data_IF_369587711014
#
_entry.id   IF_369587711014
#
_cell.length_a   1.000
_cell.length_b   1.000
_cell.length_c   1.000
_cell.angle_alpha   90.00
_cell.angle_beta   90.00
_cell.angle_gamma   90.00
#
_symmetry.space_group_name_H-M   'P 1'
#
loop_
_entity.id
_entity.type
_entity.pdbx_description
1 polymer ?
#
# COMPACT_ATOMS: atom_id res chain seq x y z
N UNK A 1 21.28 -14.88 -46.76
CA UNK A 1 21.42 -14.30 -45.00
C UNK A 1 20.39 -12.36 -44.96
N UNK A 2 19.49 -12.69 -45.82
CA UNK A 2 18.64 -11.76 -45.60
C UNK A 2 17.42 -11.48 -45.43
N UNK A 3 16.55 -13.25 -45.59
CA UNK A 3 15.44 -13.01 -45.19
C UNK A 3 14.92 -13.56 -43.61
N UNK A 4 16.00 -13.77 -42.79
CA UNK A 4 15.84 -13.92 -41.54
C UNK A 4 16.12 -13.11 -40.79
N UNK A 5 16.17 -11.80 -41.33
CA UNK A 5 16.47 -10.32 -40.13
C UNK A 5 14.89 -9.29 -40.08
N UNK A 6 14.15 -9.77 -41.62
CA UNK A 6 12.79 -9.34 -41.47
C UNK A 6 11.35 -9.74 -41.08
N UNK A 7 11.63 -11.00 -40.67
CA UNK A 7 11.02 -11.68 -40.30
C UNK A 7 11.06 -11.59 -38.62
N UNK A 8 12.32 -10.91 -38.18
CA UNK A 8 12.33 -10.76 -36.75
C UNK A 8 11.97 -9.35 -36.44
N UNK A 9 11.97 -7.79 -37.10
CA UNK A 9 11.48 -7.00 -36.89
C UNK A 9 9.64 -7.43 -37.22
N UNK A 10 9.12 -7.41 -38.16
CA UNK A 10 7.70 -8.25 -38.67
C UNK A 10 7.15 -8.90 -37.37
N UNK A 11 7.74 -9.66 -36.40
CA UNK A 11 7.68 -9.65 -35.21
C UNK A 11 7.50 -9.30 -33.53
N UNK A 12 8.43 -8.29 -33.90
CA UNK A 12 8.52 -7.13 -32.69
C UNK A 12 7.56 -6.43 -32.99
N UNK A 13 7.25 -5.84 -33.87
CA UNK A 13 5.97 -4.72 -34.25
C UNK A 13 4.80 -5.14 -33.78
N UNK A 14 4.31 -6.32 -34.05
CA UNK A 14 2.90 -7.38 -33.60
C UNK A 14 2.85 -7.45 -32.35
N UNK A 15 4.39 -8.14 -31.79
CA UNK A 15 3.98 -8.09 -30.19
C UNK A 15 3.86 -6.98 -29.62
N UNK A 16 4.39 -5.93 -30.29
CA UNK A 16 4.42 -4.35 -29.19
C UNK A 16 2.79 -3.52 -29.44
N UNK A 17 2.10 -3.82 -30.82
CA UNK A 17 0.55 -3.27 -30.78
C UNK A 17 -0.09 -4.31 -30.28
N UNK A 18 -0.22 -5.79 -29.61
CA UNK A 18 -0.89 -6.20 -28.83
C UNK A 18 -0.25 -5.86 -27.35
N UNK A 19 0.93 -5.49 -26.86
CA UNK A 19 0.85 -4.73 -25.55
C UNK A 19 -0.18 -3.46 -25.40
N UNK A 20 0.08 -3.01 -26.53
CA UNK A 20 -0.46 -1.70 -26.37
C UNK A 20 -2.16 -1.65 -26.57
N UNK A 21 -2.78 -2.66 -26.94
CA UNK A 21 -4.07 -3.14 -26.66
C UNK A 21 -4.64 -3.45 -25.28
N UNK A 22 -3.28 -4.53 -24.44
CA UNK A 22 -3.89 -4.72 -23.48
C UNK A 22 -4.17 -3.95 -22.05
N UNK A 23 -2.67 -2.67 -22.87
CA UNK A 23 -2.74 -1.57 -21.17
C UNK A 23 -3.68 -0.45 -21.44
N UNK A 24 -5.21 -0.58 -22.77
CA UNK A 24 -5.93 -0.36 -23.15
C UNK A 24 -7.19 -1.02 -21.97
N UNK A 25 -6.85 -2.24 -21.57
CA UNK A 25 -8.41 -2.56 -20.71
C UNK A 25 -8.04 -2.56 -19.21
N UNK A 26 -7.01 -2.29 -18.76
CA UNK A 26 -6.93 -1.75 -17.28
C UNK A 26 -6.36 -0.56 -16.50
N UNK A 27 -6.42 0.79 -17.67
CA UNK A 27 -6.76 1.73 -17.17
C UNK A 27 -8.66 1.75 -17.13
N UNK A 28 -8.77 1.40 -15.69
CA UNK A 28 -10.46 2.09 -15.26
C UNK A 28 -9.93 3.53 -15.52
N UNK A 29 -10.42 3.80 -15.80
CA UNK A 29 -10.98 5.45 -16.41
C UNK A 29 -10.39 6.20 -14.98
N UNK A 30 -8.95 6.49 -15.29
CA UNK A 30 -8.43 7.71 -14.40
C UNK A 30 -9.48 9.48 -15.18
N UNK A 31 -10.39 9.56 -14.02
CA UNK A 31 -11.40 10.62 -14.25
C UNK A 31 -10.11 11.70 -14.15
N UNK A 32 -9.46 12.27 -14.83
CA UNK A 32 -8.83 13.22 -15.41
C UNK A 32 -9.46 14.80 -15.08
N UNK A 33 -9.33 14.70 -13.59
CA UNK A 33 -9.93 15.98 -13.27
C UNK A 33 -9.20 16.84 -13.61
N UNK A 34 -9.13 17.92 -14.44
CA UNK A 34 -8.59 18.74 -14.31
C UNK A 34 -8.41 20.06 -12.61
N UNK A 35 -7.49 20.05 -12.52
CA UNK A 35 -6.67 21.23 -11.41
C UNK A 35 -7.23 22.35 -11.42
N UNK A 36 -8.53 22.92 -11.38
CA UNK A 36 -9.20 24.39 -10.91
C UNK A 36 -9.46 24.33 -9.63
N UNK A 37 -8.91 25.14 -8.57
CA UNK A 37 -8.89 25.63 -7.22
C UNK A 37 -10.53 26.62 -7.70
N UNK A 38 -11.56 25.82 -7.40
CA UNK A 38 -12.46 26.34 -6.80
C UNK A 38 -13.41 25.70 -5.59
N UNK A 39 -13.24 26.06 -4.32
CA UNK A 39 -13.64 25.72 -2.88
C UNK A 39 -14.80 25.81 -3.00
N UNK A 40 -15.63 24.84 -3.74
CA UNK A 40 -17.17 24.72 -3.18
C UNK A 40 -17.06 24.01 -2.53
N UNK A 41 -17.61 24.92 -1.24
CA UNK A 41 -18.17 23.81 0.23
C UNK A 41 -19.02 22.88 -0.08
N UNK A 42 -18.96 22.04 -0.26
CA UNK A 42 -20.09 20.74 -0.44
C UNK A 42 -20.83 20.69 0.28
N UNK A 43 -21.59 21.10 1.00
CA UNK A 43 -22.18 20.71 2.49
C UNK A 43 -22.71 19.70 2.78
N UNK A 44 -21.44 19.29 4.02
CA UNK A 44 -21.32 18.19 4.71
C UNK A 44 -23.32 17.35 4.60
N UNK A 45 -23.50 16.43 4.32
CA UNK A 45 -24.93 16.18 4.38
C UNK A 45 -24.61 14.99 6.09
N UNK A 46 -25.06 16.34 6.95
CA UNK A 46 -25.04 15.40 8.28
C UNK A 46 -26.37 14.42 8.34
N UNK A 47 -26.29 13.30 7.36
CA UNK A 47 -26.95 12.59 7.89
C UNK A 47 -27.68 11.79 9.41
N UNK A 48 -27.92 12.24 10.14
CA UNK A 48 -27.55 12.27 11.96
C UNK A 48 -28.39 10.38 12.08
N UNK A 49 -29.14 9.99 11.73
CA UNK A 49 -29.71 8.71 12.06
C UNK A 49 -28.47 7.30 11.42
N UNK A 50 -27.97 7.58 9.79
CA UNK A 50 -27.16 7.07 9.30
C UNK A 50 -25.67 6.50 9.31
N UNK A 51 -25.20 8.29 9.35
CA UNK A 51 -23.99 8.44 9.62
C UNK A 51 -22.95 8.00 10.42
N UNK A 52 -23.82 8.10 11.72
CA UNK A 52 -22.65 7.32 13.03
C UNK A 52 -22.48 6.13 12.92
N UNK A 53 -23.32 5.01 12.34
CA UNK A 53 -22.55 3.79 12.01
C UNK A 53 -21.63 3.77 11.31
N UNK A 54 -21.57 4.33 9.88
CA UNK A 54 -20.24 4.53 9.41
C UNK A 54 -19.05 5.05 10.00
N UNK A 55 -19.40 5.99 10.39
CA UNK A 55 -18.04 6.97 11.13
C UNK A 55 -17.17 5.58 12.22
N UNK A 56 -18.60 5.28 13.19
CA UNK A 56 -18.13 4.42 14.24
C UNK A 56 -17.37 2.79 13.55
N UNK A 57 -17.77 2.37 12.36
CA UNK A 57 -17.56 1.14 11.97
C UNK A 57 -16.04 1.28 11.13
N UNK A 58 -15.38 2.62 10.41
CA UNK A 58 -14.51 3.18 10.35
C UNK A 58 -13.69 3.80 11.57
N UNK A 59 -14.07 3.90 12.01
CA UNK A 59 -13.10 4.59 13.74
C UNK A 59 -12.79 2.88 14.05
N UNK A 60 -13.41 1.97 14.28
CA UNK A 60 -13.41 0.91 14.78
C UNK A 60 -12.16 0.49 13.77
N UNK A 61 -12.37 0.21 12.53
CA UNK A 61 -11.38 -0.51 11.87
C UNK A 61 -9.79 0.23 11.66
N UNK A 62 -10.17 1.56 11.60
CA UNK A 62 -8.81 2.33 12.03
C UNK A 62 -8.15 1.97 13.72
N UNK A 63 -8.55 1.98 14.73
CA UNK A 63 -8.39 1.82 15.72
C UNK A 63 -7.83 0.70 15.71
N UNK A 64 -8.22 -0.68 15.47
CA UNK A 64 -7.80 -1.82 15.26
C UNK A 64 -6.53 -2.17 14.68
N UNK A 65 -6.39 -1.35 13.68
CA UNK A 65 -5.19 -1.49 12.31
C UNK A 65 -4.12 -0.64 13.44
N UNK A 66 -4.51 0.50 13.99
CA UNK A 66 -3.37 0.62 14.97
C UNK A 66 -3.03 0.09 16.17
N UNK A 67 -3.39 -0.79 16.38
CA UNK A 67 -3.57 -1.33 17.48
C UNK A 67 -2.76 -2.98 16.89
N UNK A 68 -3.00 -3.51 15.71
CA UNK A 68 -1.76 -4.30 15.12
C UNK A 68 -0.42 -4.15 15.16
N UNK A 69 -0.38 -2.79 14.38
CA UNK A 69 0.79 -1.66 14.13
C UNK A 69 1.48 -1.32 15.64
N UNK A 70 0.47 -1.15 16.65
CA UNK A 70 1.67 -1.35 18.27
C UNK A 70 2.04 -2.41 18.48
N UNK A 71 1.14 -3.83 18.11
CA UNK A 71 1.79 -4.83 18.89
C UNK A 71 3.28 -5.29 17.65
N UNK A 72 2.87 -5.28 16.56
CA UNK A 72 4.35 -4.94 15.59
C UNK A 72 5.02 -4.13 16.30
N UNK A 73 5.38 -3.36 16.37
CA UNK A 73 6.24 -2.01 16.87
C UNK A 73 6.56 -2.64 18.12
N UNK A 74 5.64 -3.61 19.31
CA UNK A 74 6.34 -4.36 20.24
C UNK A 74 7.33 -5.46 20.18
N UNK A 75 6.72 -6.55 19.13
CA UNK A 75 7.49 -7.44 18.92
C UNK A 75 9.12 -6.52 17.85
N UNK A 76 9.00 -5.77 17.21
CA UNK A 76 10.23 -5.01 16.59
C UNK A 76 11.17 -4.46 17.90
N UNK A 77 10.55 -3.74 18.53
CA UNK A 77 11.15 -3.11 19.65
C UNK A 77 11.81 -4.38 20.55
N UNK A 78 11.53 -5.60 21.03
CA UNK A 78 12.17 -7.10 21.35
C UNK A 78 13.07 -7.33 20.34
N UNK A 79 13.29 -7.27 19.57
CA UNK A 79 14.34 -7.48 18.27
C UNK A 79 15.87 -6.68 18.06
N UNK A 80 15.49 -5.51 18.33
CA UNK A 80 16.20 -3.78 18.57
C UNK A 80 15.64 -2.57 18.94
N UNK A 81 15.78 -2.42 20.42
CA UNK A 81 15.60 -1.40 21.51
C UNK A 81 15.92 0.15 20.40
N UNK A 82 16.90 0.27 19.65
CA UNK A 82 16.89 1.52 18.59
C UNK A 82 16.14 1.47 17.10
N UNK A 83 15.27 0.25 16.78
CA UNK A 83 14.26 0.12 16.08
C UNK A 83 15.62 0.71 14.97
N UNK A 84 16.61 0.15 14.43
CA UNK A 84 17.78 0.30 13.29
C UNK A 84 17.00 -0.56 12.19
N UNK A 85 17.45 -0.29 10.80
CA UNK A 85 16.91 -1.07 10.14
C UNK A 85 17.17 -2.70 10.10
N UNK A 86 16.73 -3.47 9.79
CA UNK A 86 17.14 -5.13 9.89
C UNK A 86 18.18 -5.67 8.76
N UNK A 87 18.25 -4.84 8.40
CA UNK A 87 19.80 -5.26 7.48
C UNK A 87 20.94 -5.56 8.13
N UNK A 88 21.31 -4.88 9.12
CA UNK A 88 22.40 -4.75 10.08
C UNK A 88 22.67 -6.01 11.11
N UNK A 89 21.47 -6.68 11.25
CA UNK A 89 21.22 -7.55 12.50
C UNK A 89 21.09 -8.82 11.87
N UNK A 90 21.43 -9.86 13.26
CA UNK A 90 20.77 -11.16 13.27
C UNK A 90 19.80 -11.90 13.05
N UNK A 91 18.83 -10.70 13.57
CA UNK A 91 17.23 -10.85 13.23
C UNK A 91 16.29 -10.29 12.49
N UNK A 92 17.17 -10.20 10.86
CA UNK A 92 16.26 -9.67 10.18
C UNK A 92 15.05 -10.58 9.76
N UNK A 93 15.33 -11.79 10.15
CA UNK A 93 14.10 -12.70 10.28
C UNK A 93 12.84 -12.50 10.19
N UNK A 94 13.04 -12.30 11.96
CA UNK A 94 12.14 -11.65 13.06
C UNK A 94 11.34 -10.25 12.59
N UNK A 95 12.36 -9.29 12.15
CA UNK A 95 11.39 -8.48 11.30
C UNK A 95 10.64 -8.25 10.29
N UNK A 96 11.19 -9.66 9.51
CA UNK A 96 10.11 -9.43 8.30
C UNK A 96 8.82 -10.00 8.82
N UNK A 97 9.26 -11.50 9.73
CA UNK A 97 8.01 -12.02 10.57
C UNK A 97 6.85 -10.66 10.91
N UNK A 98 7.19 -10.55 11.74
CA UNK A 98 6.86 -9.35 12.59
C UNK A 98 5.79 -8.30 11.25
N UNK A 99 6.07 -8.29 10.13
CA UNK A 99 5.68 -7.12 9.68
C UNK A 99 4.78 -8.55 8.73
N UNK A 100 5.22 -9.30 8.50
CA UNK A 100 4.24 -10.34 7.24
C UNK A 100 3.15 -10.74 8.50
N UNK A 101 2.74 -10.75 10.16
CA UNK A 101 1.72 -11.00 10.88
C UNK A 101 0.82 -9.66 10.98
N UNK A 102 1.33 -9.06 10.76
CA UNK A 102 0.93 -7.13 10.73
C UNK A 102 0.16 -7.08 9.75
N UNK A 103 0.44 -7.64 8.50
CA UNK A 103 0.03 -7.30 7.33
C UNK A 103 -1.24 -8.70 7.01
N UNK A 104 -0.91 -9.90 8.05
CA UNK A 104 -2.26 -10.79 7.46
C UNK A 104 -2.87 -10.47 8.60
N UNK A 105 -3.13 -10.01 9.90
CA UNK A 105 -3.57 -9.33 10.87
C UNK A 105 -4.54 -8.37 10.26
N UNK A 106 -4.33 -7.35 9.57
CA UNK A 106 -4.86 -5.76 9.67
C UNK A 106 -5.55 -6.19 8.11
N UNK A 107 -4.92 -7.11 7.38
CA UNK A 107 -5.81 -7.38 5.76
C UNK A 107 -6.84 -8.35 5.89
N UNK A 108 -6.92 -8.71 7.21
CA UNK A 108 -8.39 -9.98 7.51
C UNK A 108 -9.61 -9.09 8.68
N UNK A 109 -9.15 -7.35 8.39
CA UNK A 109 -10.33 -6.43 8.63
C UNK A 109 -11.51 -6.31 7.80
N UNK A 110 -12.53 -6.93 8.38
CA UNK A 110 -13.70 -6.47 7.27
C UNK A 110 -14.28 -5.08 7.38
N UNK A 111 -14.04 -4.77 5.87
CA UNK A 111 -14.07 -2.71 5.63
C UNK A 111 -15.57 -3.38 4.92
N UNK A 112 -16.44 -4.68 4.73
CA UNK A 112 -17.79 -4.25 4.20
C UNK A 112 -18.46 -3.87 5.10
N UNK A 113 -19.61 -3.01 4.11
CA UNK A 113 -20.45 -2.08 5.02
C UNK A 113 -19.86 -0.63 4.84
N UNK A 114 -18.20 -0.07 4.85
CA UNK A 114 -17.79 1.03 4.42
C UNK A 114 -18.21 1.61 3.12
N UNK A 115 -17.93 2.19 3.12
CA UNK A 115 -18.19 3.18 1.59
C UNK A 115 -16.66 2.92 0.53
N UNK A 116 -17.40 2.76 -0.37
CA UNK A 116 -16.33 2.35 -1.38
C UNK A 116 -14.83 2.55 -1.62
N UNK A 117 -14.98 4.23 -1.02
CA UNK A 117 -13.87 4.88 -1.34
C UNK A 117 -12.55 4.66 -0.52
N UNK A 118 -13.54 4.38 0.90
CA UNK A 118 -12.93 3.81 2.20
C UNK A 118 -12.09 2.31 1.27
N UNK A 119 -13.32 1.68 1.35
CA UNK A 119 -12.67 0.44 0.90
C UNK A 119 -11.61 0.67 -0.66
N UNK A 120 -11.86 1.50 -1.04
CA UNK A 120 -10.15 1.57 -2.34
C UNK A 120 -9.39 2.12 -1.24
N UNK A 121 -9.41 3.05 -0.56
CA UNK A 121 -8.26 3.70 0.22
C UNK A 121 -7.78 2.63 1.30
N UNK A 122 -8.59 1.56 1.59
CA UNK A 122 -8.00 0.79 2.90
C UNK A 122 -7.54 -0.20 1.87
N UNK A 123 -7.93 -0.87 0.78
CA UNK A 123 -7.31 -1.94 -0.39
C UNK A 123 -5.94 -1.23 -0.52
N UNK A 124 -5.79 0.00 -0.94
CA UNK A 124 -4.65 0.80 -1.18
C UNK A 124 -3.53 0.89 -0.47
N UNK A 125 -3.58 1.07 0.50
CA UNK A 125 -2.94 0.66 2.26
C UNK A 125 -2.59 -0.63 2.52
N UNK A 126 -3.19 -1.65 2.65
CA UNK A 126 -3.02 -2.81 2.62
C UNK A 126 -1.91 -3.67 1.65
N UNK A 127 -2.65 -3.23 0.04
CA UNK A 127 -1.36 -3.32 -0.81
C UNK A 127 -0.02 -2.98 -0.47
N UNK A 128 0.47 -1.66 -0.02
CA UNK A 128 1.68 -0.76 0.00
C UNK A 128 2.38 -1.67 1.18
N UNK A 129 1.30 -2.56 2.44
CA UNK A 129 2.10 -3.09 3.21
C UNK A 129 2.59 -4.25 3.13
N UNK A 130 1.63 -5.14 1.66
CA UNK A 130 2.12 -6.21 1.60
C UNK A 130 3.09 -6.15 0.50
N UNK A 131 3.19 -5.22 -0.47
CA UNK A 131 5.01 -4.80 -1.13
C UNK A 131 5.73 -4.70 -0.32
N UNK A 132 5.71 -4.51 0.96
CA UNK A 132 6.94 -4.24 1.84
C UNK A 132 6.89 -5.23 2.14
N UNK A 133 5.81 -5.94 2.86
CA UNK A 133 6.43 -7.78 3.35
C UNK A 133 7.03 -8.62 2.72
N UNK A 134 6.23 -8.40 1.11
CA UNK A 134 6.98 -9.28 0.27
C UNK A 134 8.62 -8.80 -0.07
N UNK A 135 8.82 -7.55 0.05
CA UNK A 135 10.66 -7.45 -0.36
C UNK A 135 11.14 -7.72 1.05
N UNK A 136 10.71 -7.44 2.32
CA UNK A 136 11.04 -8.28 3.18
C UNK A 136 11.45 -9.65 3.33
N UNK A 137 10.55 -10.53 2.91
CA UNK A 137 10.73 -11.91 2.96
C UNK A 137 11.50 -11.93 1.67
N UNK A 138 11.57 -11.81 0.07
CA UNK A 138 12.35 -11.83 -0.47
C UNK A 138 13.97 -11.16 -0.63
N UNK A 139 14.06 -10.03 0.58
CA UNK A 139 15.86 -10.08 0.90
C UNK A 139 15.81 -10.78 1.93
N UNK A 140 14.82 -11.91 2.60
CA UNK A 140 14.99 -12.94 3.90
C UNK A 140 16.08 -13.73 3.18
N UNK A 141 15.78 -14.39 1.66
CA UNK A 141 16.09 -15.80 1.03
C UNK A 141 16.81 -15.62 0.07
N UNK A 142 17.23 -14.09 -0.51
CA UNK A 142 17.79 -14.07 -1.85
C UNK A 142 18.88 -14.25 -1.82
N UNK A 143 19.98 -14.49 -2.30
CA UNK A 143 20.95 -13.97 -2.39
C UNK A 143 21.68 -12.85 -3.17
N UNK A 144 20.47 -12.12 -3.53
CA UNK A 144 20.57 -10.64 -4.00
C UNK A 144 20.62 -9.44 -2.72
N UNK A 145 20.33 -9.91 -1.39
CA UNK A 145 20.39 -9.13 -0.31
C UNK A 145 22.24 -8.57 -0.21
N UNK A 146 23.09 -9.97 -0.68
CA UNK A 146 24.79 -10.08 -1.05
C UNK A 146 25.16 -8.93 -1.87
N UNK A 147 24.19 -8.64 -2.70
CA UNK A 147 24.40 -7.94 -3.99
C UNK A 147 23.54 -5.86 -3.55
N UNK A 148 22.98 -5.94 -2.85
CA UNK A 148 22.60 -4.25 -2.90
C UNK A 148 23.24 -3.92 -1.78
N UNK A 149 24.27 -2.68 -1.71
CA UNK A 149 24.28 -2.02 -0.69
C UNK A 149 23.49 -1.51 0.68
N UNK A 150 24.18 -1.04 1.39
CA UNK A 150 23.12 -1.03 2.69
C UNK A 150 22.32 0.49 2.54
N UNK A 151 22.87 1.45 1.80
CA UNK A 151 22.08 2.84 1.06
C UNK A 151 20.94 2.55 0.27
N UNK A 152 21.31 1.45 -0.97
CA UNK A 152 20.33 0.96 -1.87
C UNK A 152 19.33 0.34 -1.30
N UNK A 153 19.31 -0.53 -0.07
CA UNK A 153 18.61 -0.83 0.88
C UNK A 153 17.43 0.40 1.39
N UNK A 154 18.44 1.31 1.98
CA UNK A 154 17.88 1.96 2.74
C UNK A 154 17.03 3.15 1.88
N UNK A 155 17.55 3.64 0.60
CA UNK A 155 16.90 4.22 -0.43
C UNK A 155 15.18 3.38 -0.94
N UNK A 156 15.34 1.72 -0.69
CA UNK A 156 13.95 1.35 -0.87
C UNK A 156 13.20 1.40 0.19
N UNK A 157 13.85 1.04 1.52
CA UNK A 157 13.17 1.16 2.78
C UNK A 157 12.29 2.53 2.72
N UNK A 158 12.69 4.10 2.52
CA UNK A 158 12.29 5.09 2.46
C UNK A 158 10.88 5.11 1.29
N UNK A 159 11.03 4.44 0.38
CA UNK A 159 10.37 4.20 -0.58
C UNK A 159 9.32 3.93 -0.28
N UNK A 160 9.11 2.40 -0.29
CA UNK A 160 8.13 1.40 0.81
C UNK A 160 7.29 2.23 1.85
N UNK A 161 7.99 3.05 2.80
CA UNK A 161 7.68 3.89 3.77
C UNK A 161 6.97 5.42 3.24
N UNK A 162 7.56 5.77 2.83
CA UNK A 162 6.48 6.73 1.95
C UNK A 162 5.44 6.64 1.27
N UNK A 163 5.10 5.04 0.42
CA UNK A 163 3.88 4.88 0.33
C UNK A 163 2.59 4.51 0.88
N UNK A 164 3.37 4.09 2.44
CA UNK A 164 2.86 3.15 3.26
C UNK A 164 2.26 4.94 3.91
N UNK A 165 2.83 5.89 4.20
CA UNK A 165 2.39 6.77 4.75
C UNK A 165 1.38 7.42 3.95
N UNK A 166 1.98 7.49 2.62
CA UNK A 166 0.99 8.05 1.92
C UNK A 166 -0.75 7.47 1.77
N UNK A 167 -0.26 6.04 1.47
CA UNK A 167 -1.54 5.50 1.72
C UNK A 167 -2.37 5.41 2.80
N UNK A 168 -1.70 5.72 4.15
CA UNK A 168 -2.18 5.86 5.06
C UNK A 168 -3.15 7.12 5.53
N UNK A 169 -2.51 8.30 4.85
CA UNK A 169 -3.14 9.45 4.98
C UNK A 169 -4.40 9.64 4.18
N UNK A 170 -4.06 9.21 3.16
CA UNK A 170 -5.39 9.00 2.27
C UNK A 170 -6.78 8.15 3.35
N UNK A 171 -6.80 7.23 3.68
CA UNK A 171 -7.47 5.94 4.94
C UNK A 171 -8.11 7.33 5.50
N UNK A 172 -6.65 7.92 6.51
CA UNK A 172 -7.52 9.02 7.47
C UNK A 172 -8.18 10.39 7.14
N UNK A 173 -7.97 10.77 5.80
CA UNK A 173 -8.70 11.39 4.76
C UNK A 173 -10.03 11.15 4.58
N UNK A 174 -10.08 10.14 3.91
CA UNK A 174 -11.76 9.56 3.76
C UNK A 174 -12.52 9.15 4.31
N UNK A 175 -11.78 8.89 5.57
CA UNK A 175 -12.55 8.39 6.75
C UNK A 175 -12.84 9.32 7.49
N UNK A 176 -12.42 10.55 7.89
CA UNK A 176 -12.79 12.09 8.03
C UNK A 176 -13.88 12.54 7.39
N UNK A 177 -13.62 12.34 6.09
CA UNK A 177 -15.12 13.16 5.44
C UNK A 177 -16.59 12.31 5.49
N UNK A 178 -16.52 10.78 6.12
CA UNK A 178 -17.50 10.36 6.56
C UNK A 178 -17.89 10.54 8.12
N UNK A 179 -17.13 11.73 8.82
CA UNK A 179 -17.08 11.78 10.02
C UNK A 179 -16.56 10.70 11.29
N UNK A 180 -15.84 9.99 10.70
CA UNK A 180 -14.77 9.55 11.31
C UNK A 180 -13.72 10.50 12.51
N UNK A 181 -13.35 10.43 13.67
CA UNK A 181 -12.35 11.34 14.02
C UNK A 181 -11.16 10.29 14.34
N UNK A 182 -10.66 9.80 13.14
CA UNK A 182 -9.30 9.47 12.85
C UNK A 182 -8.56 10.30 12.95
N UNK A 183 -7.17 10.11 13.77
CA UNK A 183 -5.54 10.85 14.02
C UNK A 183 -4.66 9.87 13.35
#
# INVERSE_FOLDING_TARGET
MRSKNILSIAAFTVAFLLSTAFAGLFIVKSDYVPSSYTTKKTSCFKNRGGSNYVADKIETIVKQDMSNGRERGKKLYQIDEDFRPPFASSSFSEYAEAVSEYVSSSENLSVENTPRDFQSAWRRHMKAWRDYSDFLDEMKYSPARKKLSETEVGELENTYSSDINNTWSEVLRVGRNYGAEVR
#
